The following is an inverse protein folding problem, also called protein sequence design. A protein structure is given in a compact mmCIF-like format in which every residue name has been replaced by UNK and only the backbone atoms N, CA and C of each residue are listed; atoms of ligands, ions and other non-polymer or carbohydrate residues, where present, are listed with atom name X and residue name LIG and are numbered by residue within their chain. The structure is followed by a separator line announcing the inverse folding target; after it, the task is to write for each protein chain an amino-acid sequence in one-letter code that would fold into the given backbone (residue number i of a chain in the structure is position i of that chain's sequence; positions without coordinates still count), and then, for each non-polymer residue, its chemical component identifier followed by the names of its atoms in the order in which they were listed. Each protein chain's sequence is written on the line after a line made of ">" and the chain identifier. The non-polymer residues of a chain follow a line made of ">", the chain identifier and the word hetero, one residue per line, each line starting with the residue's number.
data_IF_459936868686
#
_entry.id   IF_459936868686
#
_cell.length_a   1.000
_cell.length_b   1.000
_cell.length_c   1.000
_cell.angle_alpha   90.00
_cell.angle_beta   90.00
_cell.angle_gamma   90.00
#
_symmetry.space_group_name_H-M   'P 1'
#
loop_
_entity.id
_entity.type
_entity.pdbx_description
1 polymer ?
#
# COMPACT_ATOMS: atom_id res chain seq x y z
N UNK A 1 -7.11 -1.43 -0.92
CA UNK A 1 -7.30 -2.59 -1.51
C UNK A 1 -6.58 -3.59 -0.47
N UNK A 2 -4.88 -3.14 -0.69
CA UNK A 2 -4.29 -4.20 0.35
C UNK A 2 -4.60 -4.39 1.80
N UNK A 3 -5.31 -2.97 2.90
CA UNK A 3 -5.53 -3.26 3.85
C UNK A 3 -6.63 -3.88 4.37
N UNK A 4 -7.36 -4.59 3.50
CA UNK A 4 -8.44 -5.52 3.56
C UNK A 4 -8.36 -6.98 3.92
N UNK A 5 -6.88 -6.77 4.10
CA UNK A 5 -6.45 -8.20 4.09
C UNK A 5 -6.78 -9.28 4.91
N UNK A 6 -8.13 -9.08 5.61
CA UNK A 6 -9.10 -9.94 7.04
C UNK A 6 -10.29 -10.99 5.78
N UNK A 7 -10.36 -10.05 4.79
CA UNK A 7 -11.38 -10.58 3.85
C UNK A 7 -10.64 -11.69 3.43
N UNK A 8 -11.71 -13.11 3.06
CA UNK A 8 -11.24 -14.34 1.41
C UNK A 8 -11.38 -13.97 0.93
N UNK A 9 -9.91 -13.83 0.08
CA UNK A 9 -10.10 -14.14 -1.26
C UNK A 9 -9.99 -15.60 -2.34
N UNK A 10 -10.99 -14.73 -3.71
CA UNK A 10 -10.69 -16.65 -4.06
C UNK A 10 -10.19 -15.80 -5.85
N UNK A 11 -9.51 -17.01 -6.50
CA UNK A 11 -9.20 -16.53 -7.78
C UNK A 11 -10.38 -16.37 -8.75
N UNK A 12 -10.17 -14.94 -9.40
CA UNK A 12 -11.19 -14.55 -10.41
C UNK A 12 -11.01 -15.77 -11.87
N UNK A 13 -12.72 -15.97 -12.18
CA UNK A 13 -12.13 -16.60 -13.53
C UNK A 13 -12.99 -15.79 -14.36
N UNK A 14 -11.34 -14.87 -15.12
CA UNK A 14 -11.51 -14.34 -16.49
C UNK A 14 -10.46 -14.16 -18.06
N UNK A 15 -10.96 -13.71 -18.64
CA UNK A 15 -9.28 -14.23 -19.67
C UNK A 15 -8.43 -13.48 -19.38
N UNK A 16 -8.20 -12.37 -18.72
CA UNK A 16 -6.87 -12.18 -18.32
C UNK A 16 -5.66 -12.49 -17.47
N UNK A 17 -5.21 -11.69 -16.85
CA UNK A 17 -3.89 -12.19 -16.03
C UNK A 17 -4.17 -13.10 -14.51
N UNK A 18 -3.87 -13.68 -13.84
CA UNK A 18 -4.53 -13.82 -12.46
C UNK A 18 -4.17 -12.60 -11.69
N UNK A 19 -5.65 -12.51 -10.99
CA UNK A 19 -6.31 -12.24 -9.99
C UNK A 19 -6.62 -12.55 -9.21
N UNK A 20 -7.31 -12.04 -7.96
CA UNK A 20 -7.93 -12.48 -6.92
C UNK A 20 -9.18 -11.24 -6.73
N UNK A 21 -10.38 -11.41 -6.22
CA UNK A 21 -11.43 -11.07 -6.13
C UNK A 21 -12.00 -11.96 -4.30
N UNK A 22 -12.38 -10.21 -4.22
CA UNK A 22 -12.86 -10.94 -2.50
C UNK A 22 -13.93 -11.68 -2.67
N UNK A 23 -14.51 -13.28 -1.88
CA UNK A 23 -15.72 -14.15 -2.17
C UNK A 23 -17.36 -13.82 -1.76
N UNK A 24 -17.04 -12.60 -0.94
CA UNK A 24 -18.73 -12.11 -0.23
C UNK A 24 -18.99 -11.10 -1.59
N UNK A 25 -18.29 -10.28 -2.11
CA UNK A 25 -19.11 -9.72 -3.28
C UNK A 25 -18.34 -9.53 -4.88
N UNK A 26 -17.68 -10.12 -4.98
CA UNK A 26 -16.50 -10.25 -6.01
C UNK A 26 -16.32 -8.64 -6.57
N UNK A 27 -16.51 -7.37 -5.80
CA UNK A 27 -16.14 -6.04 -6.09
C UNK A 27 -14.63 -6.08 -6.17
N UNK A 28 -14.02 -6.31 -5.01
CA UNK A 28 -12.58 -6.00 -5.02
C UNK A 28 -11.57 -6.75 -5.28
N UNK A 29 -10.57 -6.50 -5.79
CA UNK A 29 -9.88 -7.23 -6.67
C UNK A 29 -8.17 -7.15 -6.05
N UNK A 30 -7.67 -8.11 -5.77
CA UNK A 30 -6.28 -8.03 -5.72
C UNK A 30 -5.46 -8.87 -6.76
N UNK A 31 -4.11 -7.85 -6.74
CA UNK A 31 -2.78 -8.90 -7.83
C UNK A 31 -2.01 -9.93 -7.42
N UNK A 32 -1.49 -10.93 -7.33
CA UNK A 32 -0.61 -11.95 -6.80
C UNK A 32 0.63 -11.17 -6.15
N UNK A 33 0.73 -10.09 -6.55
CA UNK A 33 1.63 -9.18 -5.64
C UNK A 33 1.32 -8.47 -4.62
N UNK A 34 -0.35 -8.10 -4.69
CA UNK A 34 -0.82 -7.56 -3.32
C UNK A 34 -1.39 -9.13 -2.43
N UNK A 35 -1.34 -10.00 -2.94
CA UNK A 35 -1.39 -11.00 -2.11
C UNK A 35 0.19 -11.27 -1.18
N UNK A 36 0.79 -11.31 -1.99
CA UNK A 36 2.30 -11.37 -1.38
C UNK A 36 2.28 -10.49 0.00
N UNK A 37 2.04 -9.59 0.10
CA UNK A 37 2.19 -8.66 1.28
C UNK A 37 1.17 -9.47 2.58
N UNK A 38 0.71 -10.21 2.03
CA UNK A 38 -0.34 -10.94 2.92
C UNK A 38 0.10 -12.29 3.35
N UNK A 39 0.80 -13.15 2.69
CA UNK A 39 1.23 -14.32 2.41
C UNK A 39 2.55 -14.49 3.00
N UNK A 40 3.58 -13.10 3.10
CA UNK A 40 4.45 -13.48 3.61
C UNK A 40 4.44 -12.76 5.70
N UNK A 41 5.18 -13.48 6.19
CA UNK A 41 5.15 -13.08 7.80
C UNK A 41 5.27 -11.59 8.11
N UNK A 42 6.71 -10.75 7.29
CA UNK A 42 7.33 -9.86 7.55
C UNK A 42 6.70 -8.72 6.61
N UNK A 43 6.18 -9.04 5.68
CA UNK A 43 5.40 -7.69 5.21
C UNK A 43 3.93 -7.99 5.95
N UNK A 44 3.43 -8.87 6.66
CA UNK A 44 1.96 -8.90 7.30
C UNK A 44 1.82 -7.95 8.37
N UNK A 45 2.71 -8.55 8.95
CA UNK A 45 3.45 -7.11 9.72
C UNK A 45 3.25 -5.44 9.86
N UNK A 46 3.44 -5.26 8.42
CA UNK A 46 3.22 -3.97 7.97
C UNK A 46 2.13 -3.79 7.68
N UNK A 47 1.76 -4.74 6.70
CA UNK A 47 0.36 -4.55 6.66
C UNK A 47 -0.85 -4.00 7.36
N UNK A 48 -0.11 -5.03 8.63
CA UNK A 48 -1.55 -5.05 9.89
C UNK A 48 -1.54 -3.83 10.89
N UNK A 49 -0.10 -3.05 10.87
CA UNK A 49 0.49 -1.46 11.20
C UNK A 49 -0.80 -0.63 10.32
N UNK A 50 -0.72 -0.58 8.78
CA UNK A 50 -0.92 0.70 8.06
C UNK A 50 -2.66 0.41 7.98
N UNK A 51 -2.92 -1.13 7.86
CA UNK A 51 -4.38 -1.26 8.25
C UNK A 51 -5.44 -0.77 9.41
N UNK A 52 -4.43 -0.36 10.56
CA UNK A 52 -4.89 0.27 11.88
C UNK A 52 -4.67 1.56 11.88
N UNK A 53 -3.59 2.01 11.55
CA UNK A 53 -3.22 3.36 11.31
C UNK A 53 -2.75 3.96 10.10
N UNK A 54 -3.57 4.57 9.49
CA UNK A 54 -3.69 5.47 8.72
C UNK A 54 -2.69 6.94 8.41
N UNK A 55 -2.57 7.44 9.63
CA UNK A 55 -1.57 8.47 9.89
C UNK A 55 -0.22 8.00 9.77
N UNK A 56 0.20 6.85 10.21
CA UNK A 56 1.44 6.27 10.00
C UNK A 56 1.49 5.71 8.58
N UNK A 57 0.64 5.05 8.03
CA UNK A 57 0.89 4.84 6.38
C UNK A 57 1.23 6.28 6.26
N UNK A 58 0.53 7.33 5.55
CA UNK A 58 0.77 8.53 5.05
C UNK A 58 2.08 9.06 5.10
N UNK A 59 2.41 8.98 6.96
CA UNK A 59 3.67 9.39 6.88
C UNK A 59 4.84 8.69 6.48
N UNK A 60 4.99 7.26 6.24
CA UNK A 60 6.04 6.64 5.69
C UNK A 60 6.26 6.43 4.34
N UNK A 61 4.68 6.58 3.70
CA UNK A 61 4.44 6.52 1.97
C UNK A 61 4.76 7.89 1.52
N UNK A 62 4.86 9.67 2.52
CA UNK A 62 5.59 10.06 2.02
C UNK A 62 6.76 10.43 1.66
N UNK A 63 7.47 9.39 3.14
CA UNK A 63 8.73 9.63 3.21
C UNK A 63 9.22 8.70 1.76
N UNK A 64 9.12 7.79 1.73
CA UNK A 64 9.58 6.73 0.74
C UNK A 64 9.14 6.96 -0.74
N UNK A 65 8.19 8.03 -0.93
CA UNK A 65 8.09 8.29 -2.24
C UNK A 65 8.78 9.83 -2.50
N UNK A 66 8.91 10.63 -1.37
CA UNK A 66 10.01 11.50 -1.94
C UNK A 66 11.08 11.02 -2.25
N UNK A 67 11.52 9.71 -1.71
CA UNK A 67 13.37 9.62 -1.67
C UNK A 67 13.14 8.80 -3.17
N UNK A 68 11.84 8.18 -3.30
CA UNK A 68 12.03 7.64 -4.83
C UNK A 68 12.16 8.69 -6.37
N UNK A 69 11.10 9.78 -5.96
CA UNK A 69 11.30 10.23 -6.90
C UNK A 69 12.52 11.24 -6.98
N UNK A 70 13.20 11.32 -6.35
CA UNK A 70 14.22 12.50 -6.24
C UNK A 70 16.06 11.27 -5.32
N UNK A 71 15.24 10.29 -6.32
CA UNK A 71 16.95 9.11 -6.97
C UNK A 71 17.67 9.69 -7.52
N UNK A 72 18.76 9.71 -7.57
CA UNK A 72 19.55 10.65 -8.69
C UNK A 72 20.26 11.87 -8.48
N UNK A 73 19.27 12.50 -7.84
CA UNK A 73 19.51 14.45 -7.36
C UNK A 73 20.41 13.98 -6.90
N UNK A 74 21.20 15.20 -7.26
CA UNK A 74 22.49 15.25 -5.59
C UNK A 74 21.77 16.03 -3.96
N UNK A 75 21.43 15.01 -2.81
CA UNK A 75 20.80 15.73 -1.94
C UNK A 75 22.09 15.99 -0.96
N UNK A 76 21.92 16.53 -0.05
CA UNK A 76 22.94 17.04 0.63
C UNK A 76 22.04 16.76 2.15
N UNK A 77 20.60 16.43 2.76
CA UNK A 77 20.27 16.44 3.65
C UNK A 77 19.71 17.06 4.63
N UNK A 78 20.02 18.64 4.34
CA UNK A 78 19.64 19.66 5.29
C UNK A 78 18.79 20.44 4.39
N UNK A 79 18.27 20.25 2.95
CA UNK A 79 17.50 20.85 2.42
C UNK A 79 16.20 21.13 2.86
N UNK A 80 15.57 22.20 2.77
CA UNK A 80 14.18 22.60 3.78
C UNK A 80 12.89 21.91 3.14
N UNK A 81 12.45 20.94 3.84
CA UNK A 81 11.48 20.13 3.45
C UNK A 81 9.96 21.24 3.72
N UNK A 82 8.80 21.66 2.78
CA UNK A 82 7.55 22.09 2.92
C UNK A 82 6.59 21.01 3.01
N UNK A 83 5.97 20.89 4.21
CA UNK A 83 4.55 20.32 4.36
C UNK A 83 3.64 21.40 4.65
N UNK A 84 2.41 21.10 3.32
CA UNK A 84 1.47 21.76 3.42
C UNK A 84 0.05 20.84 3.96
N UNK A 85 -1.20 21.92 5.06
CA UNK A 85 -1.87 21.24 5.39
C UNK A 85 -2.38 20.83 4.11
N UNK A 86 -3.17 19.57 4.63
CA UNK A 86 -4.42 19.06 3.49
C UNK A 86 -5.80 20.62 4.19
N UNK A 87 -6.29 20.81 2.86
CA UNK A 87 -6.85 21.93 2.68
C UNK A 87 -8.23 21.58 3.39
N UNK A 88 -9.05 20.51 4.41
CA UNK A 88 -9.75 19.57 4.87
C UNK A 88 -9.82 19.06 5.73
N UNK A 89 -8.72 18.72 7.24
CA UNK A 89 -8.37 18.09 7.99
C UNK A 89 -9.95 17.94 9.14
#
# INVERSE_FOLDING_TARGET
>A
MIFHHLLRWVEKKWKGPKQFVDKATGELMMLPADMAFVADKQFKKVVDIYAKDEKKFFDDFSAAFSKLIHLGVPYKGDEKVYQFPTLNA
#
